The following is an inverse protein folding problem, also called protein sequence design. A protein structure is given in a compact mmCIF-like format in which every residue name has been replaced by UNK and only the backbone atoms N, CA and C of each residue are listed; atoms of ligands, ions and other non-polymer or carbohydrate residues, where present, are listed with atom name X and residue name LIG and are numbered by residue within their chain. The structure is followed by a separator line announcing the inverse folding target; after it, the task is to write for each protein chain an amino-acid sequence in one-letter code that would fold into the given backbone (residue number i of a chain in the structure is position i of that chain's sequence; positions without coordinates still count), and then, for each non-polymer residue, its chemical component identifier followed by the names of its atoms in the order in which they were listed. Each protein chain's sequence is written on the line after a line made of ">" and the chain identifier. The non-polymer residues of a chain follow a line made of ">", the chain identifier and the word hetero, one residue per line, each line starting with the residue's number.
data_IF_427710805324
#
_entry.id   IF_427710805324
#
_cell.length_a   1.000
_cell.length_b   1.000
_cell.length_c   1.000
_cell.angle_alpha   90.00
_cell.angle_beta   90.00
_cell.angle_gamma   90.00
#
_symmetry.space_group_name_H-M   'P 1'
#
loop_
_entity.id
_entity.type
_entity.pdbx_description
1 polymer ?
#
# COMPACT_ATOMS: atom_id res chain seq x y z
N UNK A 1 17.99 -1.04 -45.56
CA UNK A 1 16.90 -2.02 -44.44
C UNK A 1 17.70 -1.75 -43.20
N UNK A 2 19.29 -1.23 -43.39
CA UNK A 2 19.60 -1.51 -42.39
C UNK A 2 19.25 -0.04 -41.24
N UNK A 3 19.52 1.47 -41.94
CA UNK A 3 18.84 2.21 -41.81
C UNK A 3 17.57 2.73 -41.61
N UNK A 4 16.44 1.85 -42.16
CA UNK A 4 15.06 1.71 -41.43
C UNK A 4 15.16 1.29 -40.77
N UNK A 5 16.06 -0.27 -40.28
CA UNK A 5 15.56 -0.83 -38.84
C UNK A 5 16.39 0.02 -37.41
N UNK A 6 17.14 1.26 -37.54
CA UNK A 6 17.38 2.49 -36.68
C UNK A 6 16.40 3.16 -36.47
N UNK A 7 15.65 3.48 -37.42
CA UNK A 7 14.50 4.78 -37.17
C UNK A 7 13.32 4.01 -36.58
N UNK A 8 13.34 3.00 -37.30
CA UNK A 8 11.93 2.06 -36.61
C UNK A 8 12.30 1.63 -34.77
N UNK A 9 13.58 1.75 -34.12
CA UNK A 9 13.90 1.19 -33.25
C UNK A 9 13.93 2.44 -32.61
N UNK A 10 14.03 3.42 -32.93
CA UNK A 10 13.99 4.81 -32.11
C UNK A 10 12.53 4.81 -31.97
N UNK A 11 11.70 4.90 -33.14
CA UNK A 11 10.27 5.13 -33.13
C UNK A 11 9.69 4.41 -31.92
N UNK A 12 10.35 2.72 -31.37
CA UNK A 12 9.38 1.86 -30.98
C UNK A 12 10.07 1.89 -29.73
N UNK A 13 11.17 2.70 -29.49
CA UNK A 13 11.93 2.85 -28.24
C UNK A 13 10.95 4.14 -27.20
N UNK A 14 10.36 5.42 -28.16
CA UNK A 14 9.67 6.16 -27.96
C UNK A 14 8.40 5.48 -27.71
N UNK A 15 7.44 4.70 -28.41
CA UNK A 15 6.70 4.23 -27.57
C UNK A 15 6.70 3.35 -26.71
N UNK A 16 7.23 3.22 -26.87
CA UNK A 16 7.54 1.58 -25.25
C UNK A 16 7.75 2.50 -23.66
N UNK A 17 8.74 3.70 -23.94
CA UNK A 17 8.60 4.68 -22.88
C UNK A 17 7.29 5.67 -22.74
N UNK A 18 6.52 5.93 -23.88
CA UNK A 18 5.13 6.38 -23.42
C UNK A 18 4.29 5.67 -22.97
N UNK A 19 4.68 4.41 -23.52
CA UNK A 19 3.46 2.99 -23.03
C UNK A 19 3.37 2.82 -21.29
N UNK A 20 5.35 2.57 -21.22
CA UNK A 20 5.55 2.32 -19.73
C UNK A 20 5.02 3.60 -18.71
N UNK A 21 5.05 4.92 -19.03
CA UNK A 21 5.04 5.92 -18.67
C UNK A 21 3.04 6.07 -18.39
N UNK A 22 2.50 5.26 -19.40
CA UNK A 22 0.63 5.18 -19.18
C UNK A 22 0.19 4.11 -18.14
N UNK A 23 1.57 2.97 -18.46
CA UNK A 23 1.02 1.95 -17.54
C UNK A 23 1.33 2.26 -15.81
N UNK A 24 2.37 3.20 -15.93
CA UNK A 24 3.26 3.04 -14.52
C UNK A 24 1.90 4.20 -13.82
N UNK A 25 1.34 5.56 -14.88
CA UNK A 25 0.13 6.16 -14.16
C UNK A 25 -1.47 5.14 -13.75
N UNK A 26 -1.41 4.74 -14.54
CA UNK A 26 -2.19 3.29 -14.47
C UNK A 26 -2.60 2.45 -13.34
N UNK A 27 -1.14 1.84 -12.84
CA UNK A 27 -0.76 1.07 -12.09
C UNK A 27 -0.60 1.87 -10.14
N UNK A 28 -0.54 3.04 -10.68
CA UNK A 28 -0.55 4.28 -8.88
C UNK A 28 -1.30 4.98 -9.61
N UNK A 29 -2.76 5.10 -9.94
CA UNK A 29 -3.80 5.34 -9.97
C UNK A 29 -4.17 5.53 -8.72
N UNK A 30 -4.60 4.53 -7.68
CA UNK A 30 -4.98 4.52 -6.26
C UNK A 30 -3.54 4.95 -5.10
N UNK A 31 -3.16 5.86 -5.83
CA UNK A 31 -2.19 6.43 -4.75
C UNK A 31 -2.21 7.73 -4.17
N UNK A 32 -2.07 7.77 -2.36
CA UNK A 32 -1.73 8.98 -2.18
C UNK A 32 -0.67 10.04 -3.09
N UNK A 33 0.11 9.61 -3.37
CA UNK A 33 1.08 10.63 -4.01
C UNK A 33 0.61 10.97 -5.22
N UNK A 34 -0.15 10.77 -5.98
CA UNK A 34 -1.15 10.45 -6.93
C UNK A 34 -2.55 11.02 -7.51
N UNK A 35 -2.82 11.82 -6.02
CA UNK A 35 -4.35 12.00 -5.68
C UNK A 35 -3.99 13.49 -5.16
N UNK A 36 -4.67 14.49 -6.32
CA UNK A 36 -4.56 15.79 -6.00
C UNK A 36 -5.38 15.94 -4.70
N UNK A 37 -6.75 15.21 -4.93
CA UNK A 37 -7.59 16.00 -4.01
C UNK A 37 -7.36 15.53 -3.13
N UNK A 38 -6.83 14.54 -2.14
CA UNK A 38 -6.23 14.01 -0.99
C UNK A 38 -5.15 14.67 -0.61
N UNK A 39 -4.21 15.02 -1.50
CA UNK A 39 -2.96 15.64 -1.27
C UNK A 39 -3.54 16.98 -0.57
N UNK A 40 -4.88 18.18 -0.98
CA UNK A 40 -5.25 19.17 -1.11
C UNK A 40 -5.92 19.17 0.38
N UNK A 41 -6.75 18.33 0.63
CA UNK A 41 -7.68 17.74 2.19
C UNK A 41 -6.56 18.03 2.97
N UNK A 42 -5.23 17.35 2.97
CA UNK A 42 -4.42 16.98 4.13
C UNK A 42 -3.83 18.89 3.96
N UNK A 43 -3.38 19.31 2.84
CA UNK A 43 -2.97 20.28 2.90
C UNK A 43 -3.74 21.89 3.76
N UNK A 44 -4.96 21.61 3.02
CA UNK A 44 -6.12 22.34 3.69
C UNK A 44 -6.66 22.20 5.47
N UNK A 45 -5.87 20.70 5.80
CA UNK A 45 -6.29 20.59 7.45
C UNK A 45 -4.43 21.08 7.87
N UNK A 46 -3.66 21.50 7.26
CA UNK A 46 -2.48 21.95 8.12
C UNK A 46 -1.36 20.63 8.20
N UNK A 47 -1.62 19.96 6.83
CA UNK A 47 -0.58 18.76 7.05
C UNK A 47 -0.23 18.15 5.57
N UNK A 48 1.31 17.99 5.74
CA UNK A 48 2.20 18.01 4.33
C UNK A 48 1.88 15.94 4.21
N UNK A 49 1.33 15.73 3.26
CA UNK A 49 1.40 14.61 2.68
C UNK A 49 2.10 13.93 2.69
N UNK A 50 3.86 14.84 2.68
CA UNK A 50 4.70 13.64 2.14
C UNK A 50 5.35 13.22 3.18
N UNK A 51 5.35 14.33 4.20
CA UNK A 51 6.13 14.17 5.85
C UNK A 51 5.11 13.44 6.62
N UNK A 52 3.96 13.40 6.34
CA UNK A 52 2.66 12.55 6.54
C UNK A 52 2.73 10.76 6.49
N UNK A 53 3.18 10.32 5.16
CA UNK A 53 3.22 9.33 4.64
C UNK A 53 4.19 8.03 5.34
N UNK A 54 5.60 8.94 5.73
CA UNK A 54 6.62 7.73 6.57
C UNK A 54 6.04 7.45 8.25
N UNK A 55 5.09 8.84 8.56
CA UNK A 55 4.58 8.99 9.75
C UNK A 55 3.73 7.53 9.78
N UNK A 56 2.39 7.81 9.22
CA UNK A 56 1.49 6.67 8.77
C UNK A 56 1.88 5.21 8.66
N UNK A 57 2.85 5.11 7.97
CA UNK A 57 3.55 3.02 7.83
C UNK A 57 4.28 2.97 9.19
N UNK A 58 4.86 4.06 9.55
CA UNK A 58 5.56 3.45 10.68
C UNK A 58 4.57 3.63 12.05
N UNK A 59 3.36 4.42 12.25
CA UNK A 59 2.47 4.44 13.30
C UNK A 59 1.75 2.43 13.17
N UNK A 60 1.72 2.50 11.78
CA UNK A 60 0.72 1.29 11.56
C UNK A 60 1.88 -0.19 12.06
N UNK A 61 2.99 -0.01 11.33
CA UNK A 61 4.24 -0.96 11.62
C UNK A 61 4.58 -1.33 12.99
N UNK A 62 4.48 0.10 14.51
CA UNK A 62 4.67 -0.27 15.53
C UNK A 62 3.67 -1.22 16.33
N UNK A 63 2.73 -1.68 15.95
CA UNK A 63 1.56 -2.86 16.51
C UNK A 63 1.70 -3.90 15.79
N UNK A 64 2.98 -4.21 15.12
CA UNK A 64 3.55 -5.31 15.12
C UNK A 64 4.59 -5.94 16.59
N UNK A 65 4.48 -4.95 17.01
CA UNK A 65 5.58 -5.37 18.51
C UNK A 65 4.67 -6.12 19.27
N UNK A 66 3.27 -5.65 19.08
CA UNK A 66 2.36 -6.57 20.03
C UNK A 66 2.96 -8.09 20.24
N UNK A 67 2.79 -8.89 21.19
CA UNK A 67 3.04 -9.77 21.57
C UNK A 67 1.94 -10.70 21.31
N UNK A 68 0.66 -9.90 20.94
CA UNK A 68 -0.13 -11.07 19.88
C UNK A 68 -0.38 -10.70 18.59
N UNK A 69 0.09 -9.79 17.99
CA UNK A 69 0.61 -9.55 16.61
C UNK A 69 0.24 -8.14 16.04
N UNK A 70 0.07 -7.63 14.97
CA UNK A 70 -0.59 -6.46 14.71
C UNK A 70 -1.94 -6.54 15.04
N UNK A 71 -3.07 -5.78 16.06
CA UNK A 71 -4.36 -5.85 16.41
C UNK A 71 -4.72 -5.59 15.37
N UNK A 72 -4.58 -4.43 14.56
CA UNK A 72 -5.50 -4.08 13.17
C UNK A 72 -5.58 -4.95 11.70
N UNK A 73 -4.70 -6.37 12.10
CA UNK A 73 -5.46 -7.64 11.01
C UNK A 73 -6.44 -8.03 11.12
N UNK A 74 -6.52 -7.91 12.36
CA UNK A 74 -8.11 -8.69 13.17
C UNK A 74 -8.43 -10.24 12.01
N UNK A 75 -6.89 -10.82 13.51
CA UNK A 75 -7.11 -12.30 12.70
C UNK A 75 -5.66 -13.04 13.90
N UNK A 76 -6.76 -13.74 14.60
CA UNK A 76 -6.00 -14.60 15.72
C UNK A 76 -4.94 -15.34 14.94
N UNK A 77 -3.68 -15.36 15.86
CA UNK A 77 -2.51 -15.70 15.31
C UNK A 77 -2.65 -17.57 15.74
N UNK A 78 -2.09 -18.44 14.78
CA UNK A 78 -2.50 -19.71 14.79
C UNK A 78 -1.22 -20.12 15.33
N UNK A 79 -1.06 -21.52 16.03
CA UNK A 79 0.19 -21.99 16.78
C UNK A 79 1.25 -21.07 16.84
N UNK A 80 1.44 -20.22 18.12
CA UNK A 80 2.11 -19.32 18.13
C UNK A 80 2.40 -18.46 17.14
N UNK A 81 2.05 -18.09 16.17
CA UNK A 81 2.51 -17.48 14.67
C UNK A 81 1.43 -16.22 14.65
N UNK A 82 2.37 -15.19 14.95
CA UNK A 82 0.96 -13.97 15.10
C UNK A 82 1.60 -13.44 13.46
N UNK A 83 0.27 -12.67 12.68
CA UNK A 83 0.33 -11.49 11.86
C UNK A 83 1.15 -10.77 12.15
N UNK A 84 1.52 -10.66 11.70
CA UNK A 84 2.59 -9.39 11.48
C UNK A 84 2.16 -8.59 9.80
N UNK A 85 2.11 -7.28 10.20
CA UNK A 85 1.85 -6.32 8.40
C UNK A 85 3.04 -5.88 8.13
N UNK A 86 3.69 -6.18 6.67
CA UNK A 86 4.38 -6.62 5.98
C UNK A 86 4.88 -5.31 5.03
N UNK A 87 3.66 -5.36 4.38
CA UNK A 87 3.81 -4.01 3.32
C UNK A 87 2.31 -3.03 3.14
N UNK A 88 2.55 -1.39 3.07
CA UNK A 88 1.50 -0.33 3.16
C UNK A 88 1.35 -0.19 2.15
N UNK A 89 0.35 0.44 1.35
CA UNK A 89 0.16 1.42 0.39
C UNK A 89 -1.06 2.61 0.92
N UNK A 90 -0.86 3.24 1.10
CA UNK A 90 -1.96 4.43 1.17
C UNK A 90 -2.36 4.61 0.13
N UNK A 91 -3.72 4.47 0.28
CA UNK A 91 -4.11 4.77 -1.28
C UNK A 91 -4.63 6.73 -1.60
N UNK A 92 -5.04 6.70 -0.64
CA UNK A 92 -5.50 8.62 -0.31
C UNK A 92 -5.85 8.93 0.70
N UNK A 93 -6.82 9.92 1.42
CA UNK A 93 -6.21 10.54 2.93
C UNK A 93 -7.32 9.94 3.84
N UNK A 94 -7.87 8.66 3.42
CA UNK A 94 -8.97 8.00 4.47
C UNK A 94 -8.79 6.18 4.28
N UNK A 95 -8.20 5.52 3.07
CA UNK A 95 -7.92 4.21 2.84
C UNK A 95 -6.55 3.89 2.79
N UNK A 96 -6.50 2.73 3.11
CA UNK A 96 -4.62 1.86 3.26
C UNK A 96 -5.26 0.25 3.16
N UNK A 97 -4.40 0.10 1.82
CA UNK A 97 -4.44 -1.63 2.17
C UNK A 97 -2.82 -1.68 2.23
N UNK A 98 -3.18 -3.27 3.09
CA UNK A 98 -1.71 -3.65 3.76
C UNK A 98 -1.85 -5.05 3.72
N UNK A 99 -0.57 -5.81 3.74
CA UNK A 99 -0.65 -7.20 3.51
C UNK A 99 -0.12 -7.16 4.94
N UNK A 100 -0.39 -8.88 5.15
CA UNK A 100 -0.20 -9.31 6.37
C UNK A 100 0.52 -10.71 6.15
N UNK A 101 1.10 -11.86 7.03
CA UNK A 101 1.35 -12.96 7.18
C UNK A 101 1.50 -13.41 8.52
N UNK A 102 2.04 -14.79 8.39
CA UNK A 102 2.67 -14.79 10.10
C UNK A 102 3.51 -16.44 9.65
N UNK A 103 4.55 -16.24 8.16
CA UNK A 103 5.12 -17.10 7.97
C UNK A 103 4.48 -18.24 6.99
N UNK A 104 3.09 -18.83 7.29
CA UNK A 104 2.66 -19.72 6.90
C UNK A 104 1.61 -19.55 5.69
N UNK A 105 0.80 -18.45 6.22
CA UNK A 105 -0.26 -18.08 5.78
C UNK A 105 -0.31 -16.56 5.91
N UNK A 106 -1.05 -15.65 4.61
CA UNK A 106 -1.33 -14.55 4.47
C UNK A 106 -2.07 -14.06 3.78
N UNK A 107 -2.72 -12.63 3.93
CA UNK A 107 -3.75 -12.11 4.12
C UNK A 107 -3.84 -10.52 3.71
N UNK A 108 -4.65 -9.90 3.51
CA UNK A 108 -4.86 -8.23 3.28
C UNK A 108 -5.80 -7.67 3.58
N UNK A 109 -5.80 -6.74 4.33
CA UNK A 109 -6.51 -5.94 5.60
C UNK A 109 -6.25 -4.29 4.54
N UNK A 110 -8.01 -4.13 4.75
CA UNK A 110 -8.70 -2.87 4.31
C UNK A 110 -9.09 -1.98 5.50
N UNK A 111 -7.95 -0.32 5.62
CA UNK A 111 -8.41 0.02 6.66
C UNK A 111 -8.71 1.92 6.52
N UNK A 112 -9.62 2.24 7.39
CA UNK A 112 -9.37 3.56 7.02
C UNK A 112 -8.46 4.12 8.26
N UNK A 113 -8.19 5.31 8.37
CA UNK A 113 -6.84 6.37 9.05
C UNK A 113 -7.79 7.76 9.26
N UNK A 114 -7.22 8.38 10.12
CA UNK A 114 -7.69 9.87 10.30
C UNK A 114 -6.41 10.16 10.70
N UNK A 115 -6.24 11.59 10.66
CA UNK A 115 -5.05 12.25 11.39
C UNK A 115 -5.97 13.07 12.26
N UNK A 116 -5.63 13.24 13.98
CA UNK A 116 -6.25 13.73 14.92
C UNK A 116 -6.02 14.86 14.63
N UNK A 117 -6.69 15.81 15.51
CA UNK A 117 -6.33 17.16 15.71
C UNK A 117 -4.40 17.19 16.74
N UNK A 118 -4.27 16.55 16.99
CA UNK A 118 -3.08 15.81 18.19
C UNK A 118 -2.05 15.98 17.37
N UNK A 119 -2.23 15.19 15.62
CA UNK A 119 -1.16 15.08 15.14
C UNK A 119 -1.03 13.09 15.55
N UNK A 120 -1.70 12.43 16.18
CA UNK A 120 -1.39 11.21 16.25
C UNK A 120 -2.64 10.65 15.23
N UNK A 121 -2.15 9.42 15.06
CA UNK A 121 -2.73 8.45 13.64
C UNK A 121 -3.52 7.73 14.27
N UNK A 122 -4.87 7.32 13.95
CA UNK A 122 -6.34 6.58 14.15
C UNK A 122 -6.18 5.56 13.05
N UNK A 123 -6.67 4.60 13.11
CA UNK A 123 -6.64 3.53 12.56
C UNK A 123 -8.00 2.61 12.88
N UNK A 124 -8.80 2.07 11.94
CA UNK A 124 -9.94 0.79 11.42
C UNK A 124 -9.75 -0.19 10.99
N UNK A 125 -9.92 -1.19 11.16
CA UNK A 125 -10.42 -1.97 10.32
C UNK A 125 -11.47 -2.51 9.32
N UNK A 126 -11.50 -2.26 8.33
CA UNK A 126 -12.53 -2.41 7.47
C UNK A 126 -13.30 -3.51 7.26
N UNK A 127 -12.02 -4.05 6.55
CA UNK A 127 -11.92 -5.39 6.23
C UNK A 127 -10.63 -6.48 5.91
N UNK A 128 -10.80 -7.69 6.36
CA UNK A 128 -9.76 -8.50 6.60
C UNK A 128 -10.00 -9.82 5.48
N UNK A 129 -9.09 -9.99 4.90
CA UNK A 129 -9.47 -11.87 4.49
C UNK A 129 -8.59 -12.40 4.54
N UNK A 130 -7.88 -13.51 4.88
CA UNK A 130 -7.16 -14.65 5.56
C UNK A 130 -6.99 -15.62 4.31
N UNK A 131 -6.42 -15.65 3.48
CA UNK A 131 -6.10 -16.37 2.00
C UNK A 131 -5.14 -17.99 2.79
N UNK A 132 -5.73 -18.83 2.82
CA UNK A 132 -5.52 -20.32 3.03
C UNK A 132 -3.78 -20.63 2.22
N UNK A 133 -2.98 -21.43 2.88
CA UNK A 133 -2.18 -21.59 2.05
C UNK A 133 -2.67 -22.49 0.97
N UNK A 134 -2.14 -22.71 -0.12
CA UNK A 134 -2.42 -23.42 -1.19
C UNK A 134 -2.07 -24.80 -0.70
N UNK A 135 -3.01 -26.07 -0.97
CA UNK A 135 -3.14 -27.14 -0.58
C UNK A 135 -2.02 -27.98 -2.01
N UNK A 136 -1.09 -27.71 -2.32
CA UNK A 136 -0.10 -28.26 -3.05
C UNK A 136 -0.41 -29.26 -2.68
N UNK A 137 -0.90 -30.14 -3.53
CA UNK A 137 -0.68 -31.49 -3.64
C UNK A 137 0.19 -31.89 -4.45
N UNK A 138 1.26 -31.56 -4.43
CA UNK A 138 2.09 -31.62 -5.02
C UNK A 138 3.18 -32.39 -5.29
#
# INVERSE_FOLDING_TARGET
>A
TAQNDGTVTAVTTHDSIKMMQEQLLEANYFALENNDNAQEYFYNNGNNYQELMPKIKDALLEYNADKKGNKYVDQVGYDNKMYLINKIKILNHRWIIADYSNGEMWGEVLLKYFINDDKTISFETIETILYPKPTVSQ
#
